data_IF_029157400029
#
_entry.id   IF_029157400029
#
_cell.length_a   1.000
_cell.length_b   1.000
_cell.length_c   1.000
_cell.angle_alpha   90.00
_cell.angle_beta   90.00
_cell.angle_gamma   90.00
#
_symmetry.space_group_name_H-M   'P 1'
#
loop_
_entity.id
_entity.type
_entity.pdbx_description
1 polymer ?
#
# COMPACT_ATOMS: atom_id res chain seq x y z
N UNK A 1 -25.88 71.47 18.04
CA UNK A 1 -25.32 70.17 18.80
C UNK A 1 -25.71 69.15 19.27
N UNK A 2 -25.06 67.90 18.44
CA UNK A 2 -26.25 66.64 18.77
C UNK A 2 -24.79 66.06 19.67
N UNK A 3 -24.59 65.60 21.01
CA UNK A 3 -24.24 64.39 21.60
C UNK A 3 -23.73 63.42 20.87
N UNK A 4 -22.27 63.15 20.98
CA UNK A 4 -21.80 61.41 20.78
C UNK A 4 -22.39 61.12 21.58
N UNK A 5 -22.75 59.71 21.25
CA UNK A 5 -23.42 58.33 22.22
C UNK A 5 -21.69 57.62 21.73
N UNK A 6 -21.36 57.62 22.94
CA UNK A 6 -20.33 56.32 23.45
C UNK A 6 -20.52 54.95 23.08
N UNK A 7 -19.95 54.24 21.79
CA UNK A 7 -20.36 52.98 21.66
C UNK A 7 -19.49 52.17 22.73
N UNK A 8 -20.00 51.38 24.08
CA UNK A 8 -19.06 50.66 24.93
C UNK A 8 -18.57 49.40 24.14
N UNK A 9 -17.21 49.04 23.72
CA UNK A 9 -16.85 47.61 23.11
C UNK A 9 -17.13 46.41 23.95
N UNK A 10 -17.86 45.66 23.79
CA UNK A 10 -18.01 44.33 24.52
C UNK A 10 -16.38 43.66 24.34
N UNK A 11 -16.11 43.52 25.41
CA UNK A 11 -14.94 42.48 25.53
C UNK A 11 -15.26 41.44 25.37
N UNK A 12 -14.68 39.95 24.61
CA UNK A 12 -15.28 38.70 24.94
C UNK A 12 -15.16 37.86 26.09
N UNK A 13 -16.17 37.50 26.87
CA UNK A 13 -15.92 36.69 27.51
C UNK A 13 -15.48 35.62 27.52
N UNK A 14 -13.84 35.33 28.46
CA UNK A 14 -13.38 33.79 28.59
C UNK A 14 -14.86 32.20 29.09
N UNK A 15 -14.84 32.05 28.77
CA UNK A 15 -15.38 30.46 28.82
C UNK A 15 -14.79 29.74 29.96
N UNK A 16 -14.55 30.13 30.83
CA UNK A 16 -13.78 29.12 32.56
C UNK A 16 -14.62 27.87 31.86
N UNK A 17 -13.86 26.85 31.44
CA UNK A 17 -14.00 25.72 31.69
C UNK A 17 -13.85 24.97 33.00
N UNK A 18 -15.22 24.45 33.40
CA UNK A 18 -15.58 23.86 34.88
C UNK A 18 -15.49 22.22 34.68
N UNK A 19 -14.23 22.30 35.14
CA UNK A 19 -14.00 20.57 35.58
C UNK A 19 -15.07 19.60 36.38
N UNK A 20 -15.97 19.01 36.09
CA UNK A 20 -17.14 18.54 36.45
C UNK A 20 -16.24 17.04 37.06
N UNK A 21 -16.01 16.82 38.83
CA UNK A 21 -15.20 15.67 39.13
C UNK A 21 -17.39 15.02 39.61
N UNK A 22 -16.90 14.07 38.77
CA UNK A 22 -17.82 12.91 38.44
C UNK A 22 -17.80 11.40 39.92
N UNK A 23 -18.21 11.63 40.70
CA UNK A 23 -18.12 11.10 41.90
C UNK A 23 -18.18 9.67 41.59
N UNK A 24 -17.03 9.19 41.41
CA UNK A 24 -17.36 7.51 41.19
C UNK A 24 -18.08 6.67 42.12
N UNK A 25 -19.15 6.39 42.01
CA UNK A 25 -19.92 5.51 43.35
C UNK A 25 -19.36 4.01 43.21
N UNK A 26 -18.92 3.43 41.90
CA UNK A 26 -18.32 2.14 42.35
C UNK A 26 -17.17 2.16 41.38
N UNK A 27 -16.03 2.46 42.77
CA UNK A 27 -14.77 1.74 42.58
C UNK A 27 -15.14 -0.10 42.75
N UNK A 28 -15.24 -0.35 41.94
CA UNK A 28 -15.51 -2.11 41.47
C UNK A 28 -13.66 -2.19 41.60
N UNK A 29 -13.36 -2.64 42.80
CA UNK A 29 -12.00 -3.38 42.80
C UNK A 29 -11.34 -4.10 41.21
N UNK A 30 -10.68 -3.79 40.67
CA UNK A 30 -10.07 -4.17 39.55
C UNK A 30 -10.19 -5.97 39.89
N UNK A 31 -10.58 -6.82 38.91
CA UNK A 31 -10.86 -8.17 39.08
C UNK A 31 -9.70 -8.73 39.06
N UNK A 32 -9.62 -9.64 40.32
CA UNK A 32 -8.47 -9.93 40.23
C UNK A 32 -8.01 -11.51 39.66
N UNK A 33 -6.97 -10.82 38.69
CA UNK A 33 -6.21 -11.95 37.45
C UNK A 33 -5.87 -13.05 38.30
N UNK A 34 -6.94 -14.15 37.99
CA UNK A 34 -6.61 -15.27 38.62
C UNK A 34 -4.75 -15.88 38.25
N UNK A 35 -4.48 -16.15 39.44
CA UNK A 35 -2.69 -16.39 39.24
C UNK A 35 -2.94 -17.74 38.21
N UNK A 36 -3.41 -18.52 37.47
CA UNK A 36 -3.62 -19.26 36.65
C UNK A 36 -2.89 -18.70 35.37
N UNK A 37 -3.53 -17.18 35.26
CA UNK A 37 -2.70 -16.76 33.97
C UNK A 37 -1.23 -15.86 34.13
N UNK A 38 -0.91 -15.81 35.23
CA UNK A 38 0.52 -15.71 35.89
C UNK A 38 1.37 -16.79 35.32
N UNK A 39 1.26 -18.33 35.03
CA UNK A 39 1.95 -18.74 34.77
C UNK A 39 2.77 -19.81 33.75
N UNK A 40 2.02 -19.06 32.67
CA UNK A 40 2.33 -19.09 31.30
C UNK A 40 3.38 -18.20 30.30
N UNK A 41 4.07 -17.30 31.22
CA UNK A 41 5.17 -16.60 30.71
C UNK A 41 6.51 -17.47 31.04
N UNK A 42 6.51 -18.48 31.51
CA UNK A 42 8.04 -19.30 31.97
C UNK A 42 8.30 -20.45 30.94
N UNK A 43 7.51 -20.73 30.23
CA UNK A 43 8.33 -21.62 29.30
C UNK A 43 8.93 -20.92 28.36
N UNK A 44 9.65 -21.45 27.53
CA UNK A 44 10.29 -20.64 26.13
C UNK A 44 10.02 -20.86 24.74
N UNK A 45 9.35 -19.81 24.53
CA UNK A 45 8.55 -20.12 23.44
C UNK A 45 8.88 -20.80 22.27
N UNK A 46 8.36 -21.81 21.98
CA UNK A 46 8.79 -22.79 20.47
C UNK A 46 8.59 -22.25 19.25
N UNK A 47 9.49 -21.57 18.69
CA UNK A 47 9.45 -21.27 17.11
C UNK A 47 8.51 -21.84 16.14
N UNK A 48 7.81 -21.66 15.16
CA UNK A 48 7.37 -22.08 13.89
C UNK A 48 8.80 -22.62 13.12
N UNK A 49 9.00 -24.21 13.05
CA UNK A 49 10.42 -24.01 11.93
C UNK A 49 9.92 -22.87 10.27
N UNK A 50 11.50 -23.04 9.83
CA UNK A 50 11.41 -22.39 8.58
C UNK A 50 10.66 -23.11 7.51
N UNK A 51 10.63 -24.29 7.41
CA UNK A 51 9.68 -25.26 6.60
C UNK A 51 8.20 -25.04 6.78
N UNK A 52 7.81 -24.92 8.13
CA UNK A 52 6.41 -25.11 8.20
C UNK A 52 5.80 -23.60 7.70
N UNK A 53 6.75 -22.73 8.16
CA UNK A 53 6.30 -21.22 7.66
C UNK A 53 5.98 -21.37 5.68
N UNK A 54 7.12 -21.78 5.26
CA UNK A 54 7.14 -21.82 3.82
C UNK A 54 5.99 -22.82 2.87
N UNK A 55 5.80 -23.69 4.00
CA UNK A 55 4.28 -24.38 3.75
C UNK A 55 3.06 -23.51 3.87
N UNK A 56 3.09 -22.78 4.58
CA UNK A 56 2.16 -22.15 5.00
C UNK A 56 2.02 -20.98 3.75
N UNK A 57 3.00 -20.40 2.99
CA UNK A 57 3.07 -19.22 2.51
C UNK A 57 2.97 -19.47 0.96
N UNK A 58 3.48 -20.80 0.92
CA UNK A 58 2.71 -21.34 -0.71
C UNK A 58 1.18 -21.21 -0.76
N UNK A 59 0.23 -21.65 0.21
CA UNK A 59 -1.08 -21.62 0.26
C UNK A 59 -1.49 -20.26 -0.10
N UNK A 60 -0.85 -18.88 0.14
CA UNK A 60 -1.01 -17.39 0.26
C UNK A 60 -0.30 -16.95 -1.65
N UNK A 61 0.57 -17.71 -1.46
CA UNK A 61 1.37 -16.82 -2.54
C UNK A 61 0.57 -17.21 -4.15
N UNK A 62 -0.38 -19.22 -4.09
CA UNK A 62 -0.89 -19.39 -4.81
C UNK A 62 -2.60 -18.38 -5.12
N UNK A 63 -2.97 -18.00 -3.93
CA UNK A 63 -4.11 -17.44 -3.85
C UNK A 63 -4.05 -15.86 -4.18
N UNK A 64 -2.81 -15.23 -3.94
CA UNK A 64 -2.77 -13.94 -4.37
C UNK A 64 -2.11 -13.88 -5.61
N UNK A 65 -1.82 -14.97 -6.07
CA UNK A 65 -1.77 -14.82 -7.97
C UNK A 65 -2.97 -14.63 -8.82
N UNK A 66 -3.94 -14.75 -7.99
CA UNK A 66 -5.19 -14.85 -8.40
C UNK A 66 -6.22 -14.22 -8.43
N UNK A 67 -5.83 -12.91 -7.42
CA UNK A 67 -6.20 -11.66 -6.90
C UNK A 67 -5.87 -10.87 -8.06
N UNK A 68 -7.29 -9.47 -8.33
CA UNK A 68 -7.52 -8.75 -8.73
C UNK A 68 -6.17 -7.73 -8.26
N UNK A 69 -5.50 -7.81 -6.95
CA UNK A 69 -4.27 -6.80 -6.75
C UNK A 69 -3.12 -6.46 -7.25
N UNK A 70 -2.42 -8.36 -7.12
CA UNK A 70 -1.74 -8.72 -7.88
C UNK A 70 -1.23 -8.37 -9.24
N UNK A 71 -3.07 -8.57 -10.24
CA UNK A 71 -2.51 -7.88 -11.72
C UNK A 71 -2.96 -6.93 -12.08
N UNK A 72 -2.93 -6.21 -10.82
CA UNK A 72 -3.16 -4.45 -11.19
C UNK A 72 -1.62 -3.86 -10.45
N UNK A 73 -1.16 -4.52 -9.54
CA UNK A 73 0.67 -3.93 -9.27
C UNK A 73 1.10 -4.40 -10.64
N UNK A 74 1.41 -5.36 -11.40
CA UNK A 74 1.72 -5.87 -12.20
C UNK A 74 1.69 -5.04 -13.61
N UNK A 75 0.52 -4.54 -13.77
CA UNK A 75 -0.09 -3.37 -14.58
C UNK A 75 0.41 -2.26 -14.57
N UNK A 76 0.31 -1.57 -12.90
CA UNK A 76 0.86 -0.35 -12.69
C UNK A 76 2.38 -0.34 -13.06
N UNK A 77 3.48 -1.23 -12.61
CA UNK A 77 4.30 -1.03 -13.09
C UNK A 77 5.10 -1.08 -14.69
N UNK A 78 4.19 -2.26 -14.79
CA UNK A 78 4.35 -2.52 -16.70
C UNK A 78 4.33 -1.02 -17.32
N UNK A 79 2.85 -0.12 -17.12
CA UNK A 79 2.59 1.04 -17.67
C UNK A 79 3.74 2.03 -17.56
N UNK A 80 4.39 2.39 -16.40
CA UNK A 80 4.95 3.64 -16.01
C UNK A 80 6.75 3.14 -16.33
N UNK A 81 7.19 1.53 -15.71
CA UNK A 81 8.94 1.73 -16.37
C UNK A 81 9.75 2.30 -17.04
N UNK A 82 8.89 2.67 -18.31
CA UNK A 82 9.92 3.19 -19.17
C UNK A 82 10.35 5.12 -18.81
N UNK A 83 8.89 5.37 -17.84
CA UNK A 83 9.25 6.75 -17.74
C UNK A 83 10.12 6.86 -16.75
N UNK A 84 10.40 6.36 -15.86
CA UNK A 84 10.94 6.36 -14.24
C UNK A 84 12.30 6.00 -14.49
N UNK A 85 12.77 6.05 -13.13
CA UNK A 85 14.34 5.83 -12.93
C UNK A 85 14.39 4.51 -12.39
N UNK A 86 15.25 3.28 -12.86
CA UNK A 86 15.53 1.90 -12.56
C UNK A 86 15.73 1.81 -11.19
N UNK A 87 15.21 1.26 -10.81
CA UNK A 87 15.51 0.18 -9.70
C UNK A 87 16.49 -0.93 -9.62
N UNK A 88 17.63 -0.63 -8.70
CA UNK A 88 18.54 -1.46 -8.58
C UNK A 88 18.68 -2.49 -7.45
N UNK A 89 17.92 -2.25 -6.52
CA UNK A 89 18.04 -3.19 -5.33
C UNK A 89 16.70 -2.89 -4.59
N UNK A 90 16.39 -3.53 -3.73
CA UNK A 90 14.95 -3.61 -3.04
C UNK A 90 15.23 -3.78 -1.35
N UNK A 91 14.65 -2.46 -0.62
CA UNK A 91 14.57 -2.78 1.08
C UNK A 91 12.93 -3.27 1.55
N UNK A 92 12.83 -4.17 2.01
CA UNK A 92 11.96 -4.00 2.68
C UNK A 92 11.53 -3.98 3.98
N UNK A 93 10.88 -3.15 4.73
CA UNK A 93 10.43 -2.57 6.16
C UNK A 93 9.35 -2.81 6.56
N UNK A 94 9.81 -3.52 8.21
CA UNK A 94 8.65 -3.72 8.81
C UNK A 94 7.10 -4.11 8.40
N UNK A 95 7.43 -5.74 7.50
CA UNK A 95 6.42 -6.69 7.26
C UNK A 95 6.18 -7.21 8.03
N UNK A 96 6.43 -7.26 9.45
CA UNK A 96 5.86 -8.31 10.13
C UNK A 96 6.68 -9.66 10.04
N UNK A 97 6.15 -10.62 11.48
CA UNK A 97 6.21 -11.27 11.57
C UNK A 97 5.45 -12.72 11.03
N UNK A 98 6.21 -13.58 10.33
CA UNK A 98 4.98 -14.90 10.09
C UNK A 98 4.71 -15.95 11.06
N UNK A 99 5.67 -15.74 12.33
CA UNK A 99 5.10 -16.76 13.39
C UNK A 99 4.41 -15.53 14.67
N UNK A 100 3.11 -14.91 14.65
CA UNK A 100 2.76 -14.21 15.44
C UNK A 100 2.41 -14.79 16.85
N UNK A 101 3.69 -14.00 18.07
CA UNK A 101 3.10 -14.81 19.06
C UNK A 101 1.61 -15.14 19.67
N UNK A 102 0.88 -14.29 19.61
CA UNK A 102 -0.58 -14.76 19.55
C UNK A 102 -1.06 -15.72 18.95
N UNK A 103 -0.75 -16.00 17.87
CA UNK A 103 -1.13 -16.88 16.80
C UNK A 103 -1.89 -16.42 15.89
N UNK A 104 -2.21 -14.79 15.81
CA UNK A 104 -3.38 -13.83 15.33
C UNK A 104 -3.48 -14.26 13.90
N UNK A 105 -4.74 -14.81 13.32
CA UNK A 105 -4.65 -15.00 11.40
C UNK A 105 -4.24 -13.93 10.92
N UNK A 106 -5.02 -12.55 11.45
CA UNK A 106 -4.81 -11.59 10.11
C UNK A 106 -3.61 -10.77 10.76
N UNK A 107 -2.80 -10.46 11.65
CA UNK A 107 -1.28 -10.60 11.94
C UNK A 107 -0.30 -11.07 10.54
N UNK A 108 -0.67 -12.57 10.66
CA UNK A 108 -0.15 -13.57 9.87
C UNK A 108 -0.49 -13.19 8.55
N UNK A 109 -1.66 -13.04 8.23
CA UNK A 109 -2.36 -13.15 6.85
C UNK A 109 -1.60 -11.80 6.48
N UNK A 110 -1.26 -10.63 6.79
CA UNK A 110 -1.07 -9.28 6.40
C UNK A 110 0.72 -9.26 6.07
N UNK A 111 1.51 -10.18 7.00
CA UNK A 111 2.88 -9.73 6.96
C UNK A 111 2.67 -10.77 5.35
N UNK A 112 1.99 -12.11 4.66
CA UNK A 112 2.40 -12.68 3.59
C UNK A 112 2.19 -12.11 2.88
N UNK A 113 0.87 -11.13 3.09
CA UNK A 113 0.20 -10.25 1.62
C UNK A 113 0.93 -8.92 1.53
N UNK A 114 1.63 -8.59 2.61
CA UNK A 114 2.49 -7.52 2.21
C UNK A 114 4.16 -8.09 1.63
N UNK A 115 4.33 -9.41 2.14
CA UNK A 115 5.54 -10.15 1.50
C UNK A 115 5.23 -10.29 -0.28
N UNK A 116 4.36 -10.94 -0.50
CA UNK A 116 3.70 -11.00 -2.07
C UNK A 116 3.88 -9.82 -2.52
N UNK A 117 2.98 -8.45 -1.72
CA UNK A 117 2.85 -7.13 -2.77
C UNK A 117 4.04 -6.51 -2.64
N UNK A 118 5.49 -7.26 -1.95
CA UNK A 118 6.78 -6.44 -2.25
C UNK A 118 7.22 -7.31 -3.04
N UNK A 119 7.28 -8.40 -3.52
CA UNK A 119 8.20 -9.76 -4.49
C UNK A 119 7.40 -9.20 -5.71
N UNK A 120 6.13 -9.30 -5.77
CA UNK A 120 5.28 -8.63 -7.16
C UNK A 120 5.84 -7.39 -7.12
N UNK A 121 6.20 -6.50 -7.04
CA UNK A 121 7.16 -5.26 -7.45
C UNK A 121 8.03 -5.95 -8.18
N UNK A 122 8.77 -6.79 -7.23
CA UNK A 122 10.30 -6.65 -7.63
C UNK A 122 10.89 -8.03 -8.40
N UNK A 123 9.91 -8.93 -8.92
CA UNK A 123 9.43 -9.66 -10.09
C UNK A 123 9.41 -9.12 -11.20
N UNK A 124 7.85 -8.53 -11.56
CA UNK A 124 7.55 -7.32 -12.68
C UNK A 124 9.06 -6.26 -12.96
N UNK A 125 9.85 -5.64 -12.15
CA UNK A 125 10.40 -4.95 -12.42
C UNK A 125 11.86 -5.86 -12.81
N UNK A 126 12.07 -7.04 -12.05
CA UNK A 126 13.25 -8.10 -12.58
C UNK A 126 13.18 -8.45 -14.18
N UNK A 127 11.78 -9.00 -14.02
CA UNK A 127 11.52 -9.33 -15.88
C UNK A 127 11.79 -8.04 -16.51
N UNK A 128 11.03 -6.97 -16.49
CA UNK A 128 11.62 -5.68 -17.57
C UNK A 128 12.38 -5.52 -17.62
N UNK A 129 13.65 -5.50 -16.65
CA UNK A 129 15.05 -5.06 -16.64
C UNK A 129 15.84 -6.05 -16.93
N UNK A 130 15.31 -7.22 -16.91
CA UNK A 130 15.81 -8.94 -17.50
C UNK A 130 17.55 -8.72 -16.44
N UNK A 131 16.72 -8.59 -15.14
CA UNK A 131 18.03 -8.02 -13.96
C UNK A 131 17.27 -9.03 -12.87
N UNK A 132 18.46 -9.58 -11.99
CA UNK A 132 18.28 -9.46 -11.01
C UNK A 132 18.32 -8.91 -10.15
N UNK A 133 17.25 -8.30 -9.12
CA UNK A 133 17.27 -7.40 -7.87
C UNK A 133 17.02 -7.84 -6.59
N UNK A 134 18.41 -7.28 -6.29
CA UNK A 134 18.81 -8.00 -4.96
C UNK A 134 17.53 -7.13 -3.81
N UNK A 135 17.01 -8.17 -2.79
CA UNK A 135 16.30 -8.12 -1.95
C UNK A 135 16.42 -7.97 -0.19
N UNK A 136 16.47 -6.71 0.55
CA UNK A 136 17.35 -6.63 2.02
C UNK A 136 15.72 -6.38 2.98
N UNK A 137 15.32 -7.43 3.47
CA UNK A 137 14.47 -7.23 4.90
C UNK A 137 15.14 -6.89 6.19
N UNK A 138 14.21 -6.31 6.44
CA UNK A 138 14.84 -6.05 8.68
C UNK A 138 13.34 -5.90 8.73
N UNK A 139 12.83 -6.34 9.77
CA UNK A 139 11.59 -6.71 11.06
C UNK A 139 12.42 -6.70 12.04
N UNK A 140 12.12 -6.04 13.41
CA UNK A 140 12.45 -6.60 14.86
C UNK A 140 12.10 -7.57 15.13
N UNK A 141 10.99 -7.87 14.84
CA UNK A 141 9.99 -9.25 15.33
C UNK A 141 10.35 -10.31 14.71
N UNK A 142 10.85 -10.21 13.63
CA UNK A 142 11.24 -11.79 12.92
C UNK A 142 11.93 -12.78 13.63
N UNK A 143 11.41 -14.05 13.66
CA UNK A 143 11.85 -15.02 14.70
C UNK A 143 12.99 -15.82 13.95
N UNK A 144 13.61 -16.84 14.39
CA UNK A 144 14.93 -17.64 13.55
C UNK A 144 14.06 -18.21 12.48
N UNK A 145 12.58 -18.91 12.46
CA UNK A 145 12.02 -19.05 11.65
C UNK A 145 11.26 -18.53 10.51
N UNK A 146 11.26 -17.33 10.53
CA UNK A 146 10.88 -16.08 9.86
C UNK A 146 12.52 -15.85 8.79
N UNK A 147 13.27 -15.47 9.37
CA UNK A 147 14.76 -15.54 8.91
C UNK A 147 15.08 -16.81 8.08
N UNK A 148 15.18 -17.81 8.40
CA UNK A 148 15.04 -19.01 7.91
C UNK A 148 14.83 -19.46 6.45
N UNK A 149 13.04 -18.99 6.95
CA UNK A 149 12.16 -18.73 5.59
C UNK A 149 12.58 -17.53 4.34
N UNK A 150 13.05 -16.76 4.55
CA UNK A 150 13.26 -15.66 3.79
C UNK A 150 14.60 -15.73 3.47
N UNK A 151 15.16 -16.39 4.13
CA UNK A 151 16.50 -17.01 3.19
C UNK A 151 16.63 -17.72 2.54
N UNK A 152 16.19 -18.65 3.02
CA UNK A 152 15.41 -19.61 1.74
C UNK A 152 14.87 -19.41 1.03
N UNK A 153 14.32 -18.45 0.47
CA UNK A 153 13.49 -17.58 -0.72
C UNK A 153 14.64 -16.89 -1.33
N UNK A 154 16.43 -16.91 -0.94
CA UNK A 154 17.44 -16.10 -1.51
C UNK A 154 17.06 -14.63 -0.85
N UNK A 155 16.75 -14.85 0.10
CA UNK A 155 16.56 -12.70 0.20
C UNK A 155 17.94 -12.49 1.74
N UNK A 156 18.11 -11.42 1.50
CA UNK A 156 19.12 -10.99 2.80
C UNK A 156 18.13 -10.49 4.16
N UNK A 157 18.11 -11.40 5.22
CA UNK A 157 17.92 -10.63 6.70
C UNK A 157 18.83 -9.44 7.45
N UNK A 158 18.48 -8.57 7.28
CA UNK A 158 19.27 -8.20 8.54
C UNK A 158 18.75 -7.92 9.38
N UNK A 159 19.35 -7.12 10.78
CA UNK A 159 18.78 -6.90 11.78
C UNK A 159 18.55 -5.00 12.08
N UNK A 160 17.78 -4.61 12.48
CA UNK A 160 17.80 -2.99 12.67
C UNK A 160 19.02 -2.49 13.44
N UNK A 161 19.40 -1.26 13.15
CA UNK A 161 18.90 -0.37 11.89
C UNK A 161 19.15 -0.75 10.69
N UNK A 162 20.18 -2.05 10.43
CA UNK A 162 20.98 -2.23 9.20
C UNK A 162 20.37 -1.86 7.63
N UNK A 163 19.40 -2.21 7.51
CA UNK A 163 18.41 -1.95 6.15
C UNK A 163 18.71 -0.38 5.84
N UNK A 164 18.39 0.81 6.77
CA UNK A 164 18.17 1.86 6.42
C UNK A 164 19.93 2.11 5.78
N UNK A 165 20.56 1.43 5.77
CA UNK A 165 21.92 1.77 5.26
C UNK A 165 22.09 1.55 3.90
N UNK A 166 21.41 0.71 3.73
CA UNK A 166 20.93 0.14 2.01
C UNK A 166 20.30 1.00 1.21
N UNK A 167 19.99 2.27 2.08
CA UNK A 167 18.75 2.72 1.11
C UNK A 167 19.52 3.86 0.08
N UNK A 168 19.70 3.78 -1.24
CA UNK A 168 20.03 4.89 -2.04
C UNK A 168 19.18 5.41 -2.95
N UNK A 169 19.47 5.97 -4.28
CA UNK A 169 18.49 6.82 -5.16
C UNK A 169 18.36 6.01 -5.72
N UNK A 170 18.96 4.62 -6.01
CA UNK A 170 18.55 3.09 -6.94
C UNK A 170 17.35 2.11 -6.38
N UNK A 171 17.24 2.38 -4.80
CA UNK A 171 16.60 1.77 -4.17
C UNK A 171 15.11 2.21 -4.70
N UNK A 172 14.29 0.55 -4.60
CA UNK A 172 12.88 0.80 -3.86
C UNK A 172 12.44 0.25 -2.60
N UNK A 173 12.43 1.28 -1.77
CA UNK A 173 12.01 1.08 -0.27
C UNK A 173 10.52 0.60 -0.28
N UNK A 174 10.42 -0.49 0.26
CA UNK A 174 8.21 -0.98 0.55
C UNK A 174 8.27 -1.02 1.78
N UNK A 175 7.78 -0.46 2.51
CA UNK A 175 7.54 0.08 3.94
C UNK A 175 5.69 0.54 4.64
N UNK A 176 5.27 -0.19 4.45
CA UNK A 176 3.68 -0.53 4.53
C UNK A 176 3.15 0.09 6.17
N UNK A 177 2.49 0.88 6.59
CA UNK A 177 2.25 1.58 7.49
C UNK A 177 3.08 1.74 8.93
N UNK A 178 4.41 2.26 8.44
CA UNK A 178 5.28 2.57 9.20
C UNK A 178 4.82 3.93 10.18
N UNK A 179 5.66 3.50 11.10
CA UNK A 179 5.39 4.97 11.90
C UNK A 179 6.53 6.02 11.24
N UNK A 180 6.60 7.49 11.27
CA UNK A 180 6.88 8.55 10.76
C UNK A 180 8.63 8.42 11.17
N UNK A 181 9.01 7.94 12.34
CA UNK A 181 10.67 8.27 12.61
C UNK A 181 11.21 6.73 11.76
N UNK A 182 10.43 6.14 11.24
CA UNK A 182 10.92 4.73 10.63
C UNK A 182 11.20 5.65 9.08
N UNK A 183 10.13 6.06 8.65
CA UNK A 183 10.23 6.87 7.10
C UNK A 183 11.45 7.78 7.53
N UNK A 184 11.07 8.52 8.52
CA UNK A 184 12.65 9.50 8.36
C UNK A 184 13.83 9.13 8.41
N UNK A 185 14.16 7.91 8.94
CA UNK A 185 15.36 7.23 8.92
C UNK A 185 15.70 6.78 7.69
N UNK A 186 14.68 5.92 6.93
CA UNK A 186 14.77 5.52 5.44
C UNK A 186 15.09 6.21 4.61
N UNK A 187 14.57 7.59 4.63
CA UNK A 187 14.80 8.68 3.85
C UNK A 187 15.83 9.76 4.31
N UNK A 188 16.11 9.60 5.06
CA UNK A 188 17.13 10.74 5.78
C UNK A 188 18.45 10.78 4.33
N UNK A 189 19.31 9.78 4.07
CA UNK A 189 20.17 10.08 3.17
C UNK A 189 19.88 10.66 1.92
N UNK A 190 19.08 10.11 1.05
CA UNK A 190 18.52 10.48 -0.09
C UNK A 190 16.87 10.08 -0.60
N UNK A 191 16.37 10.51 -1.17
CA UNK A 191 15.14 10.16 -1.72
C UNK A 191 15.48 8.72 -2.76
N UNK A 192 14.55 7.72 -2.71
CA UNK A 192 15.03 6.13 -2.97
C UNK A 192 14.04 6.74 -4.91
N UNK A 193 14.61 5.63 -5.96
CA UNK A 193 14.09 5.82 -6.96
C UNK A 193 12.68 5.43 -6.54
N UNK A 194 12.24 4.58 -6.05
CA UNK A 194 10.85 3.83 -5.89
C UNK A 194 10.38 3.94 -4.52
N UNK A 195 9.31 4.04 -3.96
CA UNK A 195 8.59 4.26 -2.38
C UNK A 195 6.98 3.77 -2.58
N UNK A 196 7.16 2.66 -1.77
CA UNK A 196 5.68 2.11 -2.10
C UNK A 196 5.57 2.24 -0.09
N UNK A 197 4.94 2.83 0.19
CA UNK A 197 4.14 3.30 1.74
C UNK A 197 2.93 4.44 2.20
N UNK A 198 2.75 4.87 3.14
CA UNK A 198 1.29 5.66 3.37
C UNK A 198 1.66 6.80 3.18
N UNK A 199 0.99 7.37 1.84
CA UNK A 199 0.89 8.65 1.08
C UNK A 199 1.09 9.86 1.94
N UNK A 200 1.76 10.79 1.50
CA UNK A 200 1.46 11.99 1.90
C UNK A 200 0.40 12.56 2.78
N UNK A 201 -0.54 12.34 1.77
CA UNK A 201 -2.01 13.36 2.00
C UNK A 201 -2.42 12.59 2.90
N UNK A 202 -2.14 11.15 3.22
CA UNK A 202 -2.76 10.73 4.82
C UNK A 202 -1.48 11.58 6.04
N UNK A 203 -0.81 11.53 5.61
CA UNK A 203 0.15 12.78 7.04
C UNK A 203 -0.05 14.02 7.38
N UNK A 204 -0.57 14.72 5.57
CA UNK A 204 -1.24 15.78 6.32
C UNK A 204 -2.14 16.01 6.46
N UNK A 205 -3.19 15.37 6.03
CA UNK A 205 -4.53 15.01 6.28
C UNK A 205 -4.88 15.16 8.15
N UNK A 206 -3.94 14.90 8.65
CA UNK A 206 -4.34 14.48 9.84
C UNK A 206 -3.69 15.78 10.77
N UNK A 207 -3.64 16.74 10.12
CA UNK A 207 -3.42 18.17 10.63
C UNK A 207 -2.48 18.36 12.19
N UNK A 208 -1.27 17.75 12.20
CA UNK A 208 -0.73 17.10 13.19
C UNK A 208 0.86 17.77 12.91
N UNK A 209 1.35 18.35 11.34
CA UNK A 209 2.37 18.35 10.71
C UNK A 209 2.48 20.19 10.96
N UNK A 210 3.49 20.48 11.50
CA UNK A 210 3.79 22.01 11.26
C UNK A 210 4.29 22.12 10.39
N UNK A 211 4.68 23.24 10.02
CA UNK A 211 5.09 23.67 8.31
C UNK A 211 6.77 23.02 8.54
N UNK A 212 7.19 22.57 7.53
CA UNK A 212 8.24 22.03 7.74
C UNK A 212 9.12 21.12 8.10
N UNK A 213 7.85 20.26 8.93
CA UNK A 213 7.82 18.73 9.89
C UNK A 213 7.56 17.58 8.44
N UNK A 214 8.10 16.36 8.49
CA UNK A 214 8.51 15.23 7.84
C UNK A 214 8.65 15.65 6.28
N UNK A 215 9.58 16.43 6.46
CA UNK A 215 10.24 17.29 5.16
C UNK A 215 10.95 16.19 3.51
N UNK A 216 11.06 15.38 4.18
CA UNK A 216 11.67 13.80 3.53
C UNK A 216 10.23 13.30 2.94
N UNK A 217 9.31 13.47 3.41
CA UNK A 217 8.27 13.16 2.50
C UNK A 217 7.33 13.86 1.72
N UNK A 218 7.18 14.67 2.23
CA UNK A 218 6.96 16.14 1.46
C UNK A 218 7.58 16.26 0.20
N UNK A 219 8.93 16.35 0.27
CA UNK A 219 10.07 16.33 -0.77
C UNK A 219 9.83 15.24 -1.93
N UNK A 220 9.70 13.78 -1.21
CA UNK A 220 9.10 13.14 -2.32
C UNK A 220 7.81 13.11 -2.81
N UNK A 221 6.70 13.38 -2.21
CA UNK A 221 5.85 13.90 -2.80
C UNK A 221 5.50 15.55 -4.51
N UNK A 222 6.71 15.93 -3.96
CA UNK A 222 6.83 17.05 -4.85
C UNK A 222 7.84 16.38 -6.14
N UNK A 223 8.70 15.99 -5.54
CA UNK A 223 10.04 15.13 -6.49
C UNK A 223 9.17 13.86 -7.38
N UNK A 224 8.57 13.05 -7.28
CA UNK A 224 8.20 12.06 -7.96
C UNK A 224 7.06 11.80 -8.49
N UNK A 225 6.86 10.86 -9.37
CA UNK A 225 4.98 10.94 -9.72
C UNK A 225 5.11 9.89 -8.50
N UNK A 226 3.56 9.88 -8.01
CA UNK A 226 2.93 9.12 -7.16
C UNK A 226 1.65 8.38 -7.80
N UNK A 227 0.89 7.30 -7.47
CA UNK A 227 0.28 6.47 -7.48
C UNK A 227 -0.07 5.63 -6.64
N UNK A 228 -1.87 5.69 -6.81
CA UNK A 228 -2.35 4.70 -5.57
C UNK A 228 -1.84 3.17 -5.68
N UNK A 229 -1.84 2.52 -4.58
CA UNK A 229 -0.98 1.18 -4.51
C UNK A 229 -2.57 0.84 -4.56
N UNK A 230 -2.47 -0.75 -5.70
CA UNK A 230 -3.48 -1.24 -5.37
C UNK A 230 -3.70 -2.23 -4.41
N UNK A 231 -5.53 -1.94 -4.15
CA UNK A 231 -5.99 -2.67 -2.72
C UNK A 231 -5.88 -4.14 -3.03
N UNK A 232 -5.79 -4.95 -1.69
CA UNK A 232 -6.00 -6.43 -1.60
C UNK A 232 -7.70 -6.69 -1.34
N UNK A 233 -8.72 -5.71 -1.83
CA UNK A 233 -10.12 -6.09 -1.95
C UNK A 233 -10.88 -5.64 -0.60
N UNK A 234 -11.34 -6.47 0.17
CA UNK A 234 -12.17 -6.47 1.40
C UNK A 234 -11.36 -5.96 2.46
N UNK A 235 -10.02 -6.12 2.29
CA UNK A 235 -8.81 -6.15 3.37
C UNK A 235 -8.10 -5.00 3.23
N UNK A 236 -7.34 -4.27 4.62
CA UNK A 236 -7.03 -2.89 4.62
C UNK A 236 -5.64 -3.48 4.79
N UNK A 237 -4.83 -4.60 4.25
CA UNK A 237 -3.31 -4.38 3.95
C UNK A 237 -2.69 -3.11 3.61
N UNK A 238 -3.13 -2.88 2.14
CA UNK A 238 -2.51 -1.59 1.54
C UNK A 238 -3.21 -0.75 1.65
N UNK A 239 -4.08 -0.31 2.95
CA UNK A 239 -5.05 0.95 2.86
C UNK A 239 -4.19 2.09 2.84
N UNK A 240 -4.25 3.42 2.21
CA UNK A 240 -3.76 4.78 2.79
C UNK A 240 -2.01 4.59 2.22
N UNK A 241 -1.68 3.51 1.11
CA UNK A 241 -1.11 3.11 0.31
C UNK A 241 -0.84 3.64 -1.03
N UNK A 242 0.40 4.74 -1.33
CA UNK A 242 1.37 4.95 -2.76
C UNK A 242 2.32 4.27 -2.72
N UNK A 243 2.54 3.80 -4.12
CA UNK A 243 3.63 4.37 -5.02
C UNK A 243 3.96 5.75 -5.71
N UNK A 244 5.17 6.07 -5.25
CA UNK A 244 6.35 6.86 -5.30
C UNK A 244 6.87 6.22 -6.42
N UNK A 245 7.61 6.94 -7.70
CA UNK A 245 8.58 6.35 -8.52
C UNK A 245 9.27 7.69 -8.80
N UNK A 246 10.49 7.75 -8.78
CA UNK A 246 10.91 8.92 -9.53
C UNK A 246 11.29 9.28 -10.94
N UNK A 247 10.78 10.29 -11.69
CA UNK A 247 10.98 10.39 -12.90
C UNK A 247 12.25 10.24 -13.97
N UNK A 248 12.41 10.00 -14.68
CA UNK A 248 14.22 10.53 -15.51
C UNK A 248 14.14 11.87 -15.79
N UNK A 249 14.99 12.53 -15.55
CA UNK A 249 15.80 13.69 -15.78
C UNK A 249 15.07 14.13 -17.65
N UNK A 250 14.93 13.50 -17.93
CA UNK A 250 14.58 13.70 -19.16
C UNK A 250 12.79 14.29 -19.37
N UNK A 251 11.98 13.52 -19.23
CA UNK A 251 10.57 14.07 -19.17
C UNK A 251 10.34 14.93 -18.22
N UNK A 252 11.16 15.51 -17.08
CA UNK A 252 10.74 16.31 -16.12
C UNK A 252 11.25 17.93 -16.97
N UNK A 253 11.98 18.23 -17.85
CA UNK A 253 12.34 18.71 -18.58
C UNK A 253 11.66 19.34 -19.90
N UNK A 254 10.47 18.29 -19.91
CA UNK A 254 9.64 18.33 -21.04
C UNK A 254 8.40 18.85 -20.50
N UNK A 255 7.95 18.71 -19.06
CA UNK A 255 6.46 19.28 -18.05
C UNK A 255 6.77 20.20 -17.74
N UNK A 256 7.99 20.75 -17.38
CA UNK A 256 8.06 21.85 -16.95
C UNK A 256 8.03 23.10 -18.57
N UNK A 257 8.51 22.81 -19.47
CA UNK A 257 8.85 23.28 -20.76
C UNK A 257 7.57 23.66 -21.11
N UNK A 258 6.43 23.43 -21.06
CA UNK A 258 5.21 23.16 -21.63
C UNK A 258 3.98 24.32 -20.79
N UNK A 259 4.48 24.59 -19.20
CA UNK A 259 3.51 25.42 -18.62
C UNK A 259 4.38 27.09 -18.97
N UNK A 260 5.29 26.94 -19.32
CA UNK A 260 5.68 28.18 -19.72
C UNK A 260 5.09 28.81 -20.89
N UNK A 261 4.32 28.18 -22.01
CA UNK A 261 4.49 28.69 -23.13
C UNK A 261 3.09 29.37 -23.46
N UNK A 262 2.49 30.19 -22.36
CA UNK A 262 1.28 30.70 -22.49
C UNK A 262 1.55 32.42 -21.76
N UNK A 263 2.64 33.13 -22.24
CA UNK A 263 1.79 35.13 -22.19
C UNK A 263 3.21 35.88 -22.90
N UNK A 264 3.15 35.91 -24.02
CA UNK A 264 3.37 37.18 -24.61
C UNK A 264 3.03 37.37 -25.95
N UNK A 265 1.70 38.00 -26.81
CA UNK A 265 1.92 38.66 -27.71
C UNK A 265 1.17 40.00 -27.69
N UNK A 266 1.52 40.88 -26.78
CA UNK A 266 1.52 42.39 -27.29
C UNK A 266 2.35 42.66 -28.53
N UNK A 267 1.95 42.74 -29.76
CA UNK A 267 2.69 43.42 -30.78
C UNK A 267 1.66 44.31 -31.88
N UNK A 268 2.27 45.50 -32.22
CA UNK A 268 1.36 46.49 -32.27
C UNK A 268 0.78 46.56 -33.88
N UNK A 269 -1.02 47.42 -33.48
CA UNK A 269 -1.35 47.80 -34.67
C UNK A 269 -0.77 48.41 -36.04
N UNK A 270 -1.13 47.93 -36.87
CA UNK A 270 -1.11 48.95 -38.44
C UNK A 270 -2.41 48.21 -39.05
N UNK A 271 -2.92 49.32 -39.18
CA UNK A 271 -3.79 49.53 -40.10
C UNK A 271 -3.66 49.44 -41.59
N UNK A 272 -4.62 48.53 -42.51
CA UNK A 272 -5.04 49.24 -43.78
C UNK A 272 -6.11 48.40 -44.14
N UNK A 273 -7.17 49.28 -44.84
CA UNK A 273 -8.21 49.37 -45.33
C UNK A 273 -7.81 48.37 -46.61
N UNK A 274 -9.15 47.46 -47.09
CA UNK A 274 -9.66 47.56 -48.59
C UNK A 274 -10.79 46.41 -49.01
N UNK A 275 -11.73 46.74 -48.40
CA UNK A 275 -12.78 46.68 -49.79
C UNK A 275 -13.18 45.75 -50.82
N UNK A 276 -14.03 44.99 -50.53
CA UNK A 276 -15.39 44.33 -51.42
C UNK A 276 -15.31 42.54 -50.97
N UNK A 277 -16.78 42.42 -50.92
CA UNK A 277 -18.09 41.99 -51.53
C UNK A 277 -18.36 40.17 -51.40
N UNK A 278 -19.47 39.92 -51.24
CA UNK A 278 -20.41 39.06 -51.95
C UNK A 278 -19.94 37.48 -51.62
N UNK A 279 -20.38 36.51 -51.31
CA UNK A 279 -22.12 36.37 -51.12
C UNK A 279 -22.67 35.21 -50.93
N UNK A 280 -23.70 34.52 -50.84
CA UNK A 280 -24.49 33.63 -50.09
C UNK A 280 -24.38 32.59 -49.27
N UNK A 281 -24.95 32.32 -48.67
CA UNK A 281 -26.38 31.58 -48.14
C UNK A 281 -26.31 29.95 -47.72
N UNK A 282 -26.40 29.95 -46.45
CA UNK A 282 -27.29 28.79 -46.16
C UNK A 282 -28.65 28.12 -46.98
N UNK A 283 -28.90 27.17 -46.68
CA UNK A 283 -29.66 26.64 -45.43
C UNK A 283 -29.70 25.05 -45.19
N UNK A 284 -29.41 24.79 -43.93
CA UNK A 284 -30.77 24.19 -42.97
C UNK A 284 -31.43 22.77 -42.87
N UNK A 285 -31.73 22.89 -42.06
CA UNK A 285 -32.49 21.02 -41.43
C UNK A 285 -31.83 20.16 -41.31
N UNK A 286 -32.15 19.63 -40.16
CA UNK A 286 -32.95 19.29 -38.79
C UNK A 286 -32.51 18.24 -37.85
N UNK A 287 -33.20 18.60 -36.95
CA UNK A 287 -33.47 17.70 -35.53
C UNK A 287 -33.96 16.34 -35.78
N UNK A 288 -33.83 15.35 -35.53
CA UNK A 288 -34.57 14.50 -34.91
C UNK A 288 -33.86 13.55 -33.90
N UNK A 289 -33.28 12.98 -32.83
CA UNK A 289 -34.96 12.53 -32.05
C UNK A 289 -33.93 11.25 -31.44
N UNK A 290 -34.34 11.13 -29.91
CA UNK A 290 -33.70 10.01 -29.37
C UNK A 290 -35.21 9.03 -29.28
N UNK A 291 -34.71 7.29 -29.03
CA UNK A 291 -35.63 6.75 -27.95
C UNK A 291 -34.78 6.61 -27.18
N UNK A 292 -35.73 6.18 -26.02
CA UNK A 292 -36.39 5.18 -24.76
C UNK A 292 -36.02 4.05 -25.00
N UNK A 293 -35.41 3.47 -24.07
CA UNK A 293 -35.89 2.10 -22.65
C UNK A 293 -36.58 1.07 -23.65
N UNK A 294 -35.93 0.07 -23.22
CA UNK A 294 -36.69 -1.09 -22.89
C UNK A 294 -36.22 -1.78 -21.86
N UNK A 295 -37.12 -2.42 -20.84
CA UNK A 295 -37.14 -3.50 -19.96
C UNK A 295 -37.30 -4.79 -20.57
N UNK A 296 -35.80 -5.67 -20.10
CA UNK A 296 -36.28 -7.16 -19.84
C UNK A 296 -35.76 -7.58 -19.13
N UNK A 297 -36.54 -8.14 -18.17
CA UNK A 297 -37.57 -8.90 -17.30
C UNK A 297 -36.27 -10.06 -17.39
N UNK A 298 -36.27 -10.65 -16.15
CA UNK A 298 -35.98 -11.66 -15.47
C UNK A 298 -36.44 -13.37 -15.65
N UNK A 299 -35.85 -14.08 -15.50
CA UNK A 299 -36.21 -15.37 -15.61
C UNK A 299 -35.08 -16.36 -14.87
N UNK A 300 -35.64 -16.94 -14.31
CA UNK A 300 -35.38 -17.64 -12.63
C UNK A 300 -35.68 -19.12 -13.31
N UNK A 301 -34.65 -19.87 -13.58
CA UNK A 301 -34.19 -21.18 -13.70
C UNK A 301 -33.87 -22.12 -12.40
N UNK A 302 -35.02 -22.85 -11.92
CA UNK A 302 -35.05 -23.52 -10.80
C UNK A 302 -34.51 -24.96 -11.44
N UNK A 303 -33.50 -25.13 -10.23
CA UNK A 303 -33.65 -26.82 -9.81
C UNK A 303 -33.65 -28.06 -10.48
N UNK A 304 -32.81 -29.18 -10.78
CA UNK A 304 -32.94 -30.04 -10.25
C UNK A 304 -31.90 -30.70 -9.60
N UNK A 305 -32.42 -31.73 -8.27
CA UNK A 305 -31.21 -32.34 -7.42
C UNK A 305 -31.57 -33.66 -8.19
N UNK A 306 -30.46 -34.46 -8.14
CA UNK A 306 -30.99 -35.88 -8.22
C UNK A 306 -29.68 -36.63 -7.63
N UNK A 307 -30.18 -37.50 -7.04
CA UNK A 307 -29.13 -38.46 -6.14
C UNK A 307 -28.95 -39.87 -6.63
N UNK A 308 -28.12 -40.56 -5.98
CA UNK A 308 -28.13 -42.00 -6.29
C UNK A 308 -26.49 -42.38 -6.77
N UNK A 309 -25.89 -43.39 -6.70
CA UNK A 309 -25.67 -44.79 -5.53
C UNK A 309 -24.66 -45.44 -5.65
N UNK A 310 -24.03 -45.80 -4.62
CA UNK A 310 -23.50 -46.76 -4.03
C UNK A 310 -22.25 -47.91 -5.07
N UNK A 311 -21.31 -48.56 -4.34
CA UNK A 311 -20.87 -49.53 -4.23
C UNK A 311 -19.35 -49.82 -4.34
N UNK A 312 -18.95 -49.67 -3.52
CA UNK A 312 -18.23 -51.03 -2.91
C UNK A 312 -16.91 -52.04 -3.41
N UNK A 313 -15.98 -52.29 -2.64
CA UNK A 313 -15.28 -53.13 -2.81
C UNK A 313 -13.93 -53.04 -2.17
N UNK A 314 -13.52 -52.78 -1.15
CA UNK A 314 -12.75 -54.64 -0.45
C UNK A 314 -11.69 -54.54 -0.97
N UNK A 315 -10.45 -54.54 -0.62
CA UNK A 315 -9.28 -55.43 -0.82
C UNK A 315 -8.41 -55.20 -0.26
N UNK A 316 -7.85 -55.26 1.30
CA UNK A 316 -6.90 -56.10 2.07
C UNK A 316 -5.97 -56.67 1.14
N UNK A 317 -4.53 -55.98 1.29
CA UNK A 317 -3.41 -56.65 0.98
C UNK A 317 -2.16 -56.82 1.85
N UNK A 318 -1.79 -57.47 2.98
CA UNK A 318 -1.17 -57.79 3.77
C UNK A 318 0.61 -58.86 3.53
N UNK A 319 1.31 -57.89 3.56
CA UNK A 319 2.27 -58.96 3.18
C UNK A 319 3.99 -58.01 4.20
N UNK A 320 4.18 -58.21 5.26
CA UNK A 320 5.16 -59.49 5.79
C UNK A 320 6.76 -59.14 5.24
N UNK A 321 7.03 -58.79 6.50
CA UNK A 321 8.28 -58.66 7.33
C UNK A 321 9.40 -59.81 6.75
N UNK A 322 10.85 -59.71 6.19
CA UNK A 322 11.42 -60.04 6.69
C UNK A 322 12.65 -59.21 6.84
N UNK A 323 13.38 -60.30 7.77
CA UNK A 323 14.93 -59.36 8.60
C UNK A 323 15.95 -59.53 7.44
N UNK A 324 17.50 -58.96 7.40
CA UNK A 324 18.41 -59.38 7.02
C UNK A 324 19.53 -58.42 8.01
N UNK A 325 19.74 -58.73 8.39
CA UNK A 325 21.48 -58.47 9.71
C UNK A 325 22.34 -59.17 8.76
N UNK A 326 23.56 -58.06 9.14
CA UNK A 326 24.88 -58.08 9.63
C UNK A 326 26.14 -57.90 7.70
N UNK A 327 26.71 -57.37 8.04
CA UNK A 327 27.90 -57.16 8.54
C UNK A 327 28.83 -55.94 8.62
#
# INVERSE_FOLDING_TARGET
MPTTEDKATKEPQEEEWTFVKTKSRFRRAPPKVPSALKAKHDEPRVYKPAADIAGEYESFRVRWRETPCHGHIKQLIRSNVRKHKKVRRAVCLGVGTFDPEDGGWDAKRRSFIQLEGFLTVVEVLSELYNESIPCTLQEPRFTPGDVGFLTGLGHDVVESPSAFDAVDEDTLVFAIHMYRPIYEMALEKTLPAMFVGTGWDTWDGVGLLAEGDFKCMSDMHRSHTHFDFPQDGNHTTFSSTCLYWRPKSEDVLREQGDETGVTDRSGPEENTETVSKVGEECPGKKAESSPTRDSHTIEKGKVLADEKSAGGGDKMAKARNEDGKAS
#
